data_IF_095311200530
#
_entry.id   IF_095311200530
#
_cell.length_a   1.000
_cell.length_b   1.000
_cell.length_c   1.000
_cell.angle_alpha   90.00
_cell.angle_beta   90.00
_cell.angle_gamma   90.00
#
_symmetry.space_group_name_H-M   'P 1'
#
loop_
_entity.id
_entity.type
_entity.pdbx_description
1 polymer ?
#
# COMPACT_ATOMS: atom_id res chain seq x y z
N UNK A 1 -15.07 34.91 0.87
CA UNK A 1 -15.20 33.41 1.17
C UNK A 1 -14.10 32.80 0.45
N UNK A 2 -13.78 31.82 0.89
CA UNK A 2 -12.21 30.53 0.27
C UNK A 2 -13.13 29.75 -0.44
N UNK A 3 -13.08 29.85 -1.33
CA UNK A 3 -13.34 28.66 -2.31
C UNK A 3 -13.17 27.55 -1.67
N UNK A 4 -14.13 26.58 -1.96
CA UNK A 4 -14.50 25.32 -1.68
C UNK A 4 -13.02 24.91 -2.15
N UNK A 5 -12.05 24.44 -1.58
CA UNK A 5 -11.11 23.44 -2.98
C UNK A 5 -11.56 21.93 -3.28
N UNK A 6 -11.95 22.06 -4.56
CA UNK A 6 -12.65 20.75 -5.03
C UNK A 6 -11.55 19.48 -4.71
N UNK A 7 -10.10 19.24 -4.54
CA UNK A 7 -9.42 18.39 -3.82
C UNK A 7 -9.72 18.14 -2.55
N UNK A 8 -10.12 18.75 -1.71
CA UNK A 8 -10.38 17.92 -0.64
C UNK A 8 -11.48 17.06 -1.01
N UNK A 9 -12.50 16.89 -1.61
CA UNK A 9 -13.33 14.98 -2.21
C UNK A 9 -12.23 13.76 -2.40
N UNK A 10 -11.35 13.79 -2.56
CA UNK A 10 -10.10 12.95 -2.49
C UNK A 10 -9.79 12.48 -1.05
N UNK A 11 -9.95 13.47 -0.12
CA UNK A 11 -9.65 12.57 0.81
C UNK A 11 -10.73 11.89 1.31
N UNK A 12 -12.35 12.47 1.41
CA UNK A 12 -13.09 12.19 1.34
C UNK A 12 -13.26 10.68 0.90
N UNK A 13 -12.88 10.45 -0.33
CA UNK A 13 -13.09 9.68 -1.00
C UNK A 13 -12.17 8.24 -0.75
N UNK A 14 -11.13 8.81 0.00
CA UNK A 14 -9.96 7.69 0.25
C UNK A 14 -9.60 7.83 1.81
N UNK A 15 -10.29 8.00 2.45
CA UNK A 15 -10.37 7.76 3.76
C UNK A 15 -9.01 6.55 4.27
N UNK A 16 -8.41 7.07 5.21
CA UNK A 16 -7.52 6.19 5.96
C UNK A 16 -7.83 5.10 6.66
N UNK A 17 -7.75 3.38 6.54
CA UNK A 17 -8.49 2.88 7.17
C UNK A 17 -6.96 1.38 7.18
N UNK A 18 -6.17 2.22 7.52
CA UNK A 18 -4.61 2.12 7.67
C UNK A 18 -4.13 0.90 6.56
N UNK A 19 -4.26 0.10 6.08
CA UNK A 19 -4.04 -0.64 4.72
C UNK A 19 -3.33 0.25 3.29
N UNK A 20 -4.36 1.19 3.11
CA UNK A 20 -4.15 2.31 2.49
C UNK A 20 -3.44 3.27 2.80
N UNK A 21 -2.39 3.82 3.80
CA UNK A 21 -1.87 4.56 4.17
C UNK A 21 -1.12 5.29 3.09
N UNK A 22 -0.35 4.79 2.53
CA UNK A 22 0.31 5.00 1.13
C UNK A 22 -0.38 6.08 0.33
N UNK A 23 -0.85 5.60 0.33
CA UNK A 23 -2.18 6.43 -0.88
C UNK A 23 -3.03 7.75 -0.48
N UNK A 24 -3.37 7.25 0.91
CA UNK A 24 -4.25 8.43 2.21
C UNK A 24 -3.18 9.58 1.91
N UNK A 25 -1.34 9.18 2.49
CA UNK A 25 -0.54 9.94 2.82
C UNK A 25 -0.55 11.05 1.08
N UNK A 26 -0.21 10.46 0.04
CA UNK A 26 -0.43 10.91 -0.92
C UNK A 26 -1.07 12.05 -1.27
N UNK A 27 -2.69 11.58 -0.89
CA UNK A 27 -3.53 12.33 -1.49
C UNK A 27 -3.67 13.70 -0.31
N UNK A 28 -3.71 13.65 0.99
CA UNK A 28 -3.12 14.67 2.11
C UNK A 28 -2.23 15.72 1.36
N UNK A 29 -1.11 14.98 1.24
CA UNK A 29 0.22 16.17 0.49
C UNK A 29 -0.61 16.90 -0.72
N UNK A 30 -1.39 16.21 -1.42
CA UNK A 30 -1.84 17.02 -2.62
C UNK A 30 -2.55 18.37 -2.30
N UNK A 31 -3.49 17.56 -1.42
CA UNK A 31 -4.29 18.63 -0.58
C UNK A 31 -3.82 19.64 0.56
N UNK A 32 -2.72 19.56 0.96
CA UNK A 32 -2.08 20.55 2.07
C UNK A 32 -0.79 21.30 0.89
N UNK A 33 -0.67 21.28 -0.09
CA UNK A 33 0.21 21.74 -0.95
C UNK A 33 -0.40 22.65 -1.89
N UNK A 34 -1.76 22.66 -2.30
CA UNK A 34 -2.93 23.68 -2.95
C UNK A 34 -3.17 24.20 -1.96
N UNK A 35 -3.57 23.88 -0.86
CA UNK A 35 -4.02 24.64 0.48
C UNK A 35 -2.77 25.99 1.33
N UNK A 36 -1.47 25.70 0.96
CA UNK A 36 -0.40 26.33 1.43
C UNK A 36 -0.01 25.66 2.75
N UNK A 37 -0.51 24.17 3.13
CA UNK A 37 -0.03 24.20 5.09
C UNK A 37 1.15 23.25 4.89
N UNK A 38 1.60 22.73 3.44
CA UNK A 38 2.62 21.22 3.74
C UNK A 38 3.37 21.83 4.88
N UNK A 39 4.52 23.05 4.38
CA UNK A 39 5.14 23.44 5.33
C UNK A 39 5.07 23.06 6.87
N UNK A 40 4.21 22.80 7.82
CA UNK A 40 3.75 22.25 8.63
C UNK A 40 4.17 20.96 9.35
N UNK A 41 4.42 19.71 8.43
CA UNK A 41 4.70 18.43 8.26
C UNK A 41 6.34 18.16 7.89
N UNK A 42 6.97 19.45 7.23
CA UNK A 42 8.26 19.14 7.03
C UNK A 42 9.06 20.13 7.35
N UNK A 43 8.49 20.98 7.76
CA UNK A 43 9.81 22.17 8.45
C UNK A 43 9.73 22.37 10.23
N UNK A 44 10.99 22.65 10.42
CA UNK A 44 10.79 22.48 11.98
C UNK A 44 9.43 24.09 12.51
N UNK A 45 8.88 23.42 13.74
CA UNK A 45 8.26 24.95 14.23
C UNK A 45 8.94 25.59 14.44
N UNK A 46 8.85 26.93 14.71
CA UNK A 46 9.13 28.31 14.85
C UNK A 46 8.84 28.09 16.17
N UNK A 47 10.36 29.08 17.04
CA UNK A 47 9.83 29.00 18.25
C UNK A 47 8.66 29.98 18.41
N UNK A 48 8.05 29.74 19.68
CA UNK A 48 7.36 31.01 20.11
C UNK A 48 7.98 31.94 20.87
N UNK A 49 7.40 33.63 19.74
CA UNK A 49 7.80 34.50 20.19
C UNK A 49 7.88 35.06 21.54
N UNK A 50 8.78 35.42 22.05
CA UNK A 50 9.10 36.08 23.13
C UNK A 50 8.35 37.51 23.00
N UNK A 51 8.30 38.32 24.82
CA UNK A 51 7.61 39.57 24.47
C UNK A 51 8.02 40.68 23.80
N UNK A 52 9.41 40.50 23.47
CA UNK A 52 10.08 41.92 22.65
C UNK A 52 10.62 41.00 20.97
N UNK A 53 9.63 40.56 20.90
CA UNK A 53 9.61 39.72 19.22
C UNK A 53 8.88 40.49 18.59
N UNK A 54 9.60 40.64 17.39
CA UNK A 54 8.79 41.74 16.45
C UNK A 54 7.64 41.30 15.84
N UNK A 55 6.63 41.93 15.45
CA UNK A 55 5.65 41.63 14.59
C UNK A 55 5.68 40.53 13.62
N UNK A 56 6.50 41.04 12.46
CA UNK A 56 6.65 39.88 11.70
C UNK A 56 6.96 38.51 12.30
N UNK A 57 8.16 38.12 13.80
CA UNK A 57 8.05 37.11 14.37
C UNK A 57 6.56 36.41 14.96
N UNK A 58 6.25 37.46 15.41
CA UNK A 58 4.74 36.76 15.71
C UNK A 58 3.39 36.58 14.73
N UNK A 59 3.74 37.26 13.58
CA UNK A 59 2.64 36.89 12.76
C UNK A 59 3.13 35.73 11.93
N UNK A 60 4.50 35.21 11.75
CA UNK A 60 4.93 33.61 11.32
C UNK A 60 4.43 33.06 12.01
N UNK A 61 4.59 33.11 13.36
CA UNK A 61 4.36 32.20 14.13
C UNK A 61 2.91 31.59 14.52
N UNK A 62 1.94 32.70 14.12
CA UNK A 62 0.56 32.48 14.40
C UNK A 62 0.07 32.14 13.04
N UNK A 63 0.72 32.08 11.95
CA UNK A 63 0.71 31.69 10.91
C UNK A 63 0.91 30.06 10.97
N UNK A 64 1.77 29.84 11.54
CA UNK A 64 2.18 28.37 11.04
C UNK A 64 1.22 27.58 12.01
N UNK A 65 0.67 28.44 13.63
CA UNK A 65 -0.26 27.41 14.57
C UNK A 65 -1.49 27.16 13.13
N UNK A 66 -2.17 28.01 12.89
CA UNK A 66 -3.51 28.48 11.90
C UNK A 66 -2.88 27.19 11.47
N UNK A 67 -1.79 26.63 10.09
CA UNK A 67 -1.98 25.85 9.27
C UNK A 67 -1.47 24.67 10.41
N UNK A 68 -0.97 24.58 11.29
CA UNK A 68 -1.13 23.33 12.35
C UNK A 68 -2.35 22.46 12.24
N UNK A 69 -3.45 23.58 12.87
CA UNK A 69 -4.47 23.37 13.34
C UNK A 69 -5.69 22.99 12.13
N UNK A 70 -5.31 23.59 10.62
CA UNK A 70 -5.82 23.38 9.70
C UNK A 70 -5.48 21.98 9.18
N UNK A 71 -4.42 21.32 9.53
CA UNK A 71 -3.65 19.99 8.84
C UNK A 71 -3.79 18.57 9.48
N UNK A 72 -4.26 19.35 10.72
CA UNK A 72 -4.93 18.43 11.65
C UNK A 72 -6.38 17.88 11.73
N UNK A 73 -6.89 19.37 11.36
CA UNK A 73 -8.40 19.10 10.76
C UNK A 73 -8.44 18.03 9.97
N UNK A 74 -7.66 17.93 7.93
CA UNK A 74 -7.30 17.55 7.45
C UNK A 74 -7.22 15.94 7.44
N UNK A 75 -6.35 15.82 8.62
CA UNK A 75 -5.62 14.27 8.89
C UNK A 75 -7.05 13.78 9.45
N UNK A 76 -7.70 14.57 10.66
CA UNK A 76 -8.77 13.76 11.42
C UNK A 76 -9.92 13.37 10.63
N UNK A 77 -10.32 14.64 9.64
CA UNK A 77 -11.75 14.38 8.93
C UNK A 77 -11.53 13.11 8.03
N UNK A 78 -10.23 12.68 7.26
CA UNK A 78 -10.15 12.13 6.60
C UNK A 78 -9.83 10.88 6.90
N UNK A 79 -10.12 10.07 7.93
CA UNK A 79 -9.62 9.06 8.64
C UNK A 79 -10.77 8.30 9.15
N UNK A 80 -10.64 6.96 9.26
CA UNK A 80 -11.95 6.51 10.35
C UNK A 80 -11.71 6.89 11.51
N UNK A 81 -13.29 6.84 11.79
CA UNK A 81 -13.77 7.24 13.30
C UNK A 81 -13.10 6.45 13.93
N UNK A 82 -12.86 5.22 14.52
CA UNK A 82 -11.60 4.38 15.27
C UNK A 82 -9.97 4.90 15.36
N UNK A 83 -9.38 5.51 14.01
CA UNK A 83 -8.44 6.22 14.21
C UNK A 83 -8.61 8.20 14.66
N UNK A 84 -9.47 8.29 14.14
CA UNK A 84 -9.67 9.68 14.49
C UNK A 84 -9.53 9.44 16.15
N UNK A 85 -10.71 8.96 17.11
CA UNK A 85 -10.40 8.73 18.30
C UNK A 85 -8.93 8.53 18.91
N UNK A 86 -7.86 7.65 18.47
CA UNK A 86 -6.91 7.85 18.97
C UNK A 86 -5.94 9.33 18.75
N UNK A 87 -6.13 9.75 17.43
CA UNK A 87 -5.34 11.00 17.49
C UNK A 87 -5.98 12.24 17.87
N UNK A 88 -7.16 12.57 17.87
CA UNK A 88 -8.02 13.71 18.23
C UNK A 88 -7.15 14.56 19.76
N UNK A 89 -6.56 13.47 20.28
CA UNK A 89 -5.48 14.55 21.95
C UNK A 89 -4.19 15.18 21.24
N UNK A 90 -3.42 14.65 20.17
CA UNK A 90 -2.47 15.08 19.84
C UNK A 90 -2.29 16.62 19.43
N UNK A 91 -0.82 17.14 19.93
CA UNK A 91 -0.88 18.53 19.89
C UNK A 91 -0.67 18.93 18.26
N UNK A 92 -0.02 18.41 17.94
CA UNK A 92 0.74 18.81 16.62
C UNK A 92 0.40 18.52 15.16
N UNK A 93 0.10 18.20 13.87
CA UNK A 93 -0.45 17.86 12.53
C UNK A 93 0.85 16.71 12.88
N UNK A 94 2.35 17.58 12.76
CA UNK A 94 3.68 16.44 12.69
C UNK A 94 3.66 14.99 13.51
N UNK A 95 3.31 15.67 15.01
CA UNK A 95 3.07 14.31 15.77
C UNK A 95 2.27 12.94 15.41
N UNK A 96 0.81 13.71 14.52
CA UNK A 96 0.02 12.84 14.05
C UNK A 96 0.45 11.82 13.03
N UNK A 97 1.00 12.38 12.25
CA UNK A 97 1.51 11.91 10.76
C UNK A 97 2.39 11.02 11.44
N UNK A 98 3.64 11.12 12.52
CA UNK A 98 4.14 10.33 12.95
C UNK A 98 4.08 9.07 13.43
N UNK A 99 2.91 9.30 14.65
CA UNK A 99 2.30 7.92 15.11
C UNK A 99 1.52 7.30 13.90
N UNK A 100 0.93 7.72 12.87
CA UNK A 100 0.04 6.98 11.96
C UNK A 100 1.33 6.26 11.14
N UNK A 101 2.39 6.90 10.95
CA UNK A 101 3.68 6.21 10.17
C UNK A 101 4.42 5.31 11.09
N UNK A 102 4.45 5.07 11.95
CA UNK A 102 4.65 4.09 13.12
C UNK A 102 4.07 2.98 13.33
N UNK A 103 2.72 3.03 13.40
CA UNK A 103 1.51 2.20 13.00
C UNK A 103 1.31 1.85 11.69
N UNK A 104 1.29 2.40 10.69
CA UNK A 104 1.06 1.42 9.03
C UNK A 104 2.88 1.65 8.31
N UNK A 105 3.52 2.43 8.84
CA UNK A 105 4.85 2.65 7.74
C UNK A 105 5.62 1.07 7.88
N UNK A 106 6.00 0.67 9.13
CA UNK A 106 6.33 -0.66 9.22
C UNK A 106 5.55 -1.92 7.95
N UNK A 107 4.10 -2.15 8.30
CA UNK A 107 3.73 -2.75 7.61
C UNK A 107 4.06 -2.63 5.98
N UNK A 108 3.69 -1.40 5.36
CA UNK A 108 3.66 -0.51 4.12
C UNK A 108 5.27 -1.12 3.99
N UNK A 109 6.13 -1.19 4.76
CA UNK A 109 7.47 -1.54 4.69
C UNK A 109 8.27 -3.54 4.19
N UNK A 110 7.55 -4.11 5.17
CA UNK A 110 7.26 -5.52 4.79
C UNK A 110 6.57 -6.19 3.83
N UNK A 111 5.39 -5.14 3.36
CA UNK A 111 4.68 -5.60 2.06
C UNK A 111 5.62 -4.96 1.09
N UNK A 112 6.21 -4.43 0.72
CA UNK A 112 6.80 -3.77 -0.27
C UNK A 112 7.89 -4.54 -0.45
N UNK A 113 8.85 -4.73 0.43
CA UNK A 113 9.88 -5.75 0.78
C UNK A 113 9.56 -7.23 0.40
N UNK A 114 8.09 -7.51 1.04
CA UNK A 114 7.28 -9.07 0.40
C UNK A 114 7.12 -9.24 -1.16
N UNK A 115 6.25 -7.53 -1.37
CA UNK A 115 6.32 -7.27 -3.08
C UNK A 115 7.41 -7.30 -4.04
N UNK A 116 8.18 -6.69 -3.61
CA UNK A 116 9.41 -6.69 -4.17
C UNK A 116 10.31 -7.70 -4.86
N UNK A 117 10.56 -8.88 -3.47
CA UNK A 117 11.01 -10.18 -3.27
C UNK A 117 9.93 -11.37 -4.35
N UNK A 118 8.95 -10.92 -4.44
CA UNK A 118 8.04 -11.62 -5.09
C UNK A 118 8.27 -11.16 -6.70
N UNK A 119 8.69 -9.91 -7.44
CA UNK A 119 8.86 -9.35 -8.48
C UNK A 119 9.75 -10.10 -8.80
N UNK A 120 10.93 -10.03 -7.78
CA UNK A 120 12.62 -10.41 -8.36
C UNK A 120 12.67 -11.82 -8.56
N UNK A 121 12.33 -12.85 -7.74
CA UNK A 121 12.39 -14.30 -7.58
C UNK A 121 10.80 -14.75 -8.96
N UNK A 122 10.28 -13.64 -9.25
CA UNK A 122 8.84 -14.03 -10.06
C UNK A 122 9.91 -14.69 -11.56
N UNK A 123 9.72 -16.13 -11.81
CA UNK A 123 10.22 -16.41 -13.89
C UNK A 123 9.14 -17.10 -13.88
N UNK A 124 8.96 -17.04 -15.28
CA UNK A 124 8.11 -17.96 -15.97
C UNK A 124 8.22 -18.94 -16.16
N UNK A 125 7.36 -20.23 -15.84
CA UNK A 125 7.80 -21.83 -15.87
C UNK A 125 7.73 -21.74 -17.61
N UNK A 126 8.96 -22.92 -17.91
CA UNK A 126 8.37 -23.22 -19.54
C UNK A 126 7.28 -23.94 -19.83
N UNK A 127 7.02 -24.17 -21.14
CA UNK A 127 5.73 -24.11 -21.11
C UNK A 127 4.46 -23.87 -20.31
N UNK A 128 4.21 -22.88 -19.78
CA UNK A 128 3.23 -22.27 -18.80
C UNK A 128 2.81 -20.94 -19.62
N UNK A 129 1.70 -20.33 -19.79
CA UNK A 129 0.83 -19.48 -20.29
C UNK A 129 1.67 -18.22 -20.19
N UNK A 130 2.14 -17.77 -21.21
CA UNK A 130 2.75 -16.09 -20.94
C UNK A 130 1.60 -15.03 -20.81
N UNK A 131 1.07 -15.27 -21.13
CA UNK A 131 -0.71 -14.38 -20.70
C UNK A 131 -0.54 -14.66 -19.22
N UNK A 132 -1.04 -15.58 -18.55
CA UNK A 132 -1.09 -15.57 -17.12
C UNK A 132 -0.09 -15.29 -16.11
N UNK A 133 1.29 -15.19 -16.78
CA UNK A 133 2.86 -14.97 -16.64
C UNK A 133 2.86 -12.92 -16.63
N UNK A 134 2.51 -12.54 -17.70
CA UNK A 134 2.68 -11.36 -17.51
C UNK A 134 1.57 -10.65 -16.57
N UNK A 135 0.31 -11.16 -16.53
CA UNK A 135 -0.87 -10.06 -15.53
C UNK A 135 0.04 -10.89 -14.21
N UNK A 136 0.45 -11.85 -14.04
CA UNK A 136 0.87 -11.65 -12.58
C UNK A 136 1.77 -10.59 -12.06
N UNK A 137 2.92 -10.50 -13.44
CA UNK A 137 3.84 -9.52 -13.21
C UNK A 137 2.84 -8.20 -13.17
N UNK A 138 2.22 -7.81 -13.72
CA UNK A 138 1.72 -6.49 -13.83
C UNK A 138 1.13 -6.42 -12.56
N UNK A 139 0.13 -7.42 -11.61
CA UNK A 139 -0.34 -7.12 -10.44
C UNK A 139 0.78 -6.88 -9.62
N UNK A 140 1.97 -8.03 -9.87
CA UNK A 140 3.27 -7.35 -8.60
C UNK A 140 3.85 -5.60 -8.59
N UNK A 141 3.98 -5.65 -10.01
CA UNK A 141 4.27 -4.38 -10.50
C UNK A 141 2.90 -3.02 -9.61
N UNK A 142 1.71 -3.23 -9.89
CA UNK A 142 0.95 -2.38 -9.78
C UNK A 142 0.70 -2.25 -7.59
N UNK A 143 0.84 -3.32 -7.09
CA UNK A 143 0.86 -3.70 -5.64
C UNK A 143 2.13 -2.72 -5.44
N UNK A 144 3.46 -2.55 -5.64
CA UNK A 144 4.28 -1.80 -5.63
C UNK A 144 4.21 -0.48 -6.05
N UNK A 145 3.54 0.06 -6.91
CA UNK A 145 3.36 1.28 -7.11
C UNK A 145 2.17 1.51 -5.83
N UNK A 146 1.35 0.98 -5.35
CA UNK A 146 0.36 1.23 -4.33
C UNK A 146 1.10 1.58 -3.16
N UNK A 147 2.08 0.50 -2.89
CA UNK A 147 3.14 0.87 -1.69
C UNK A 147 4.27 1.61 -2.00
N UNK A 148 4.10 2.48 -3.06
CA UNK A 148 5.06 3.89 -2.94
C UNK A 148 6.28 3.25 -3.60
N UNK A 149 6.13 2.16 -4.44
CA UNK A 149 7.28 1.85 -5.09
C UNK A 149 7.17 3.15 -6.63
N UNK A 150 8.41 3.75 -7.02
CA UNK A 150 8.29 4.41 -8.28
C UNK A 150 9.11 3.60 -9.49
N UNK A 151 8.45 3.12 -10.38
CA UNK A 151 8.95 2.07 -11.19
C UNK A 151 8.41 2.82 -12.64
N UNK A 152 9.66 3.54 -13.44
CA UNK A 152 8.78 4.38 -14.72
C UNK A 152 8.92 2.47 -15.56
N UNK A 153 8.06 3.32 -16.89
CA UNK A 153 7.42 1.95 -17.40
C UNK A 153 8.24 1.37 -18.28
N UNK A 154 9.56 1.84 -18.84
CA UNK A 154 10.50 1.06 -19.60
C UNK A 154 11.05 0.40 -19.06
N UNK A 155 11.56 0.46 -17.36
CA UNK A 155 11.92 -0.37 -16.36
C UNK A 155 11.02 -1.59 -16.09
N UNK A 156 9.46 -1.15 -15.96
CA UNK A 156 8.24 -2.19 -15.67
C UNK A 156 8.30 -3.34 -17.06
N UNK A 157 8.57 -2.88 -18.30
CA UNK A 157 8.64 -3.86 -19.51
C UNK A 157 9.79 -4.63 -19.26
N UNK A 158 11.17 -4.14 -19.45
CA UNK A 158 12.29 -4.63 -18.85
C UNK A 158 12.27 -5.43 -17.62
N UNK A 159 11.82 -5.53 -16.68
CA UNK A 159 11.51 -6.13 -15.72
C UNK A 159 10.69 -7.55 -16.53
N UNK A 160 9.57 -7.70 -17.13
CA UNK A 160 9.15 -8.41 -17.44
C UNK A 160 9.55 -9.27 -18.55
N UNK A 161 10.58 -8.90 -19.47
CA UNK A 161 11.61 -9.34 -20.47
C UNK A 161 12.31 -10.28 -19.91
N UNK A 162 12.61 -9.97 -19.04
CA UNK A 162 14.03 -10.68 -17.91
C UNK A 162 13.25 -11.70 -17.27
N UNK A 163 12.09 -12.19 -17.28
CA UNK A 163 11.15 -13.08 -16.31
C UNK A 163 11.02 -14.61 -17.00
N UNK A 164 11.23 -13.93 -18.75
CA UNK A 164 10.55 -14.85 -19.50
C UNK A 164 11.69 -15.93 -20.04
N UNK A 165 11.69 -17.19 -20.56
CA UNK A 165 12.09 -18.63 -20.90
C UNK A 165 13.20 -18.12 -22.13
N UNK A 166 14.11 -18.80 -22.60
CA UNK A 166 15.02 -18.81 -23.20
C UNK A 166 14.05 -18.89 -24.95
N UNK A 167 13.24 -20.15 -25.11
CA UNK A 167 11.89 -19.68 -26.18
C UNK A 167 11.52 -18.75 -26.53
N UNK A 168 11.43 -17.54 -25.43
CA UNK A 168 11.12 -16.26 -26.32
C UNK A 168 12.65 -15.36 -25.99
N UNK A 169 13.61 -15.63 -26.43
CA UNK A 169 14.92 -14.67 -26.32
C UNK A 169 14.87 -13.72 -27.71
N UNK A 170 14.20 -14.77 -29.07
CA UNK A 170 13.88 -13.55 -30.59
C UNK A 170 12.92 -12.95 -30.31
N UNK A 171 12.37 -12.89 -29.16
CA UNK A 171 11.54 -11.99 -29.34
C UNK A 171 12.07 -10.55 -28.58
N UNK A 172 12.32 -11.23 -27.15
CA UNK A 172 13.45 -10.11 -27.00
C UNK A 172 14.40 -8.88 -27.09
N UNK A 173 14.90 -10.20 -27.86
CA UNK A 173 16.04 -9.50 -29.35
C UNK A 173 15.85 -8.02 -30.14
N UNK A 174 14.10 -8.39 -30.82
CA UNK A 174 13.68 -7.77 -31.46
C UNK A 174 12.76 -7.06 -31.06
N UNK A 175 12.50 -7.27 -29.58
CA UNK A 175 11.56 -6.01 -29.09
C UNK A 175 12.18 -4.95 -28.49
N UNK A 176 13.58 -4.90 -28.17
CA UNK A 176 14.79 -4.52 -27.66
C UNK A 176 15.01 -3.40 -28.60
N UNK A 177 15.97 -3.67 -29.87
CA UNK A 177 16.25 -3.45 -31.20
C UNK A 177 14.97 -2.53 -31.92
N UNK A 178 13.82 -2.40 -31.92
CA UNK A 178 12.75 -1.80 -32.56
C UNK A 178 12.11 -0.82 -31.59
N UNK A 179 12.69 -0.55 -29.96
CA UNK A 179 12.49 0.25 -29.06
C UNK A 179 10.58 0.57 -29.75
N UNK A 180 9.30 -0.73 -29.23
CA UNK A 180 8.67 -1.41 -29.01
C UNK A 180 7.86 -0.72 -28.15
N UNK A 181 6.80 0.16 -27.88
CA UNK A 181 6.10 1.28 -27.47
C UNK A 181 6.49 0.26 -25.44
N UNK A 182 6.22 1.03 -24.63
CA UNK A 182 6.59 1.10 -23.36
C UNK A 182 5.00 0.77 -22.67
N UNK A 183 4.21 -0.14 -23.08
CA UNK A 183 2.96 -0.14 -22.58
C UNK A 183 3.25 -2.01 -21.89
N UNK A 184 3.00 -1.88 -20.97
CA UNK A 184 2.92 -3.95 -20.09
C UNK A 184 1.42 -4.55 -20.81
N UNK A 185 0.19 -3.70 -21.92
CA UNK A 185 -0.46 -4.18 -22.10
C UNK A 185 -0.20 -4.69 -23.53
N UNK A 186 0.28 -3.43 -24.20
CA UNK A 186 0.79 -4.21 -25.67
C UNK A 186 1.67 -5.22 -25.75
N UNK A 187 2.97 -5.27 -24.61
CA UNK A 187 3.80 -6.43 -24.79
C UNK A 187 2.88 -7.89 -24.79
N UNK A 188 2.01 -7.65 -23.49
CA UNK A 188 1.14 -9.12 -23.15
C UNK A 188 0.49 -9.23 -24.63
N UNK A 189 -0.36 -8.40 -25.13
CA UNK A 189 -0.77 -9.01 -26.69
C UNK A 189 0.36 -9.73 -27.60
N UNK A 190 1.39 -8.64 -27.93
CA UNK A 190 2.48 -9.30 -28.56
C UNK A 190 3.34 -10.82 -28.43
N UNK A 191 3.66 -11.16 -26.48
CA UNK A 191 4.01 -12.09 -26.24
C UNK A 191 2.76 -13.28 -26.63
N UNK A 192 1.69 -12.70 -26.19
CA UNK A 192 1.00 -14.21 -26.71
C UNK A 192 0.54 -14.25 -28.44
N UNK A 193 0.91 -13.36 -29.43
CA UNK A 193 0.98 -13.66 -30.28
C UNK A 193 2.37 -14.50 -30.67
N UNK A 194 3.38 -14.33 -30.05
CA UNK A 194 4.84 -15.22 -30.32
C UNK A 194 4.58 -16.31 -29.52
N UNK A 195 3.87 -16.76 -28.56
CA UNK A 195 3.67 -18.03 -27.72
C UNK A 195 3.20 -18.68 -28.78
N UNK A 196 2.21 -18.46 -29.96
CA UNK A 196 1.26 -18.74 -30.55
C UNK A 196 2.08 -19.57 -32.07
N UNK A 197 3.42 -18.55 -31.87
CA UNK A 197 3.97 -18.78 -33.46
C UNK A 197 5.61 -19.56 -32.69
N UNK A 198 5.96 -19.59 -31.39
CA UNK A 198 6.92 -20.66 -30.85
C UNK A 198 6.54 -21.98 -30.75
N UNK A 199 5.08 -22.42 -29.87
CA UNK A 199 4.43 -23.81 -30.13
C UNK A 199 3.79 -24.15 -31.33
N UNK A 200 3.67 -23.74 -33.13
CA UNK A 200 3.94 -24.20 -34.22
C UNK A 200 5.05 -24.29 -34.32
N UNK A 201 6.24 -23.75 -33.92
CA UNK A 201 7.54 -24.27 -34.11
C UNK A 201 8.25 -25.31 -33.60
N UNK A 202 7.53 -25.66 -32.31
CA UNK A 202 8.09 -27.10 -31.46
C UNK A 202 7.94 -27.75 -32.14
N UNK A 203 8.95 -28.73 -32.13
CA UNK A 203 9.14 -30.18 -32.95
C UNK A 203 7.97 -31.17 -32.25
N UNK A 204 7.66 -31.48 -33.41
CA UNK A 204 6.56 -32.92 -32.94
C UNK A 204 7.66 -34.08 -32.79
N UNK A 205 7.40 -34.13 -31.01
CA UNK A 205 7.79 -35.77 -30.57
C UNK A 205 6.97 -35.96 -29.44
N UNK A 206 6.70 -37.21 -30.45
CA UNK A 206 6.06 -38.20 -30.09
C UNK A 206 4.22 -37.85 -29.31
N UNK A 207 3.05 -38.00 -29.88
CA UNK A 207 2.01 -38.61 -30.15
C UNK A 207 2.53 -40.15 -30.88
N UNK A 208 2.92 -40.98 -29.40
CA UNK A 208 2.40 -42.43 -29.55
C UNK A 208 0.79 -42.42 -28.85
N UNK A 209 -0.21 -42.44 -29.78
CA UNK A 209 -1.04 -43.15 -28.64
C UNK A 209 -1.33 -44.41 -28.44
N UNK A 210 -0.83 -45.42 -27.33
CA UNK A 210 -1.05 -46.55 -27.27
C UNK A 210 -2.72 -46.21 -26.34
N UNK A 211 -3.67 -47.20 -27.47
CA UNK A 211 -4.82 -47.49 -26.74
C UNK A 211 -4.91 -48.95 -26.22
N UNK A 212 -6.15 -49.30 -25.07
CA UNK A 212 -6.21 -50.38 -24.57
C UNK A 212 -5.60 -50.83 -23.42
N UNK A 213 -5.88 -51.07 -22.32
CA UNK A 213 -6.79 -52.17 -22.03
C UNK A 213 -7.88 -51.90 -21.05
N UNK A 214 -9.25 -51.74 -20.69
CA UNK A 214 -9.88 -51.81 -19.52
C UNK A 214 -9.46 -53.76 -18.86
N UNK A 215 -9.26 -53.24 -17.59
CA UNK A 215 -9.27 -54.47 -16.44
C UNK A 215 -10.43 -54.08 -15.48
N UNK A 216 -11.43 -54.67 -14.70
CA UNK A 216 -12.06 -54.61 -14.06
C UNK A 216 -11.87 -55.58 -12.69
N UNK A 217 -11.42 -54.71 -11.47
CA UNK A 217 -11.20 -55.98 -10.22
C UNK A 217 -12.22 -55.59 -9.18
N UNK A 218 -13.21 -56.32 -8.48
CA UNK A 218 -13.85 -56.09 -7.51
C UNK A 218 -13.21 -56.74 -6.54
N UNK A 219 -13.64 -55.81 -5.12
CA UNK A 219 -14.03 -55.81 -4.17
C UNK A 219 -12.94 -56.10 -3.07
N UNK A 220 -13.12 -55.62 -1.80
CA UNK A 220 -12.20 -55.91 -0.58
C UNK A 220 -12.99 -54.96 0.13
N UNK A 221 -13.50 -55.04 1.40
CA UNK A 221 -14.09 -54.40 2.71
C UNK A 221 -12.40 -54.30 3.43
N UNK A 222 -12.29 -53.08 4.58
CA UNK A 222 -12.40 -52.87 6.15
C UNK A 222 -12.59 -51.64 6.06
N UNK A 223 -13.47 -50.49 7.32
CA UNK A 223 -14.18 -50.38 8.23
C UNK A 223 -13.13 -49.95 8.76
N UNK A 224 -13.17 -48.83 9.68
CA UNK A 224 -13.91 -47.99 10.66
C UNK A 224 -13.30 -46.83 10.74
N UNK A 225 -14.42 -45.96 11.08
CA UNK A 225 -15.26 -45.33 12.30
C UNK A 225 -14.19 -43.97 11.88
N UNK A 226 -15.29 -42.80 11.97
CA UNK A 226 -15.71 -41.93 13.38
C UNK A 226 -14.49 -41.19 14.18
N UNK A 227 -15.02 -39.43 14.04
CA UNK A 227 -16.30 -38.82 14.29
C UNK A 227 -15.72 -37.49 14.13
N UNK A 228 -17.05 -36.80 13.87
CA UNK A 228 -17.11 -35.57 14.35
C UNK A 228 -15.82 -34.21 15.16
N UNK A 229 -15.98 -33.17 14.16
CA UNK A 229 -16.68 -31.97 15.07
C UNK A 229 -15.99 -30.97 16.25
N UNK A 230 -15.05 -30.31 16.15
CA UNK A 230 -15.61 -28.54 16.66
C UNK A 230 -13.78 -28.05 16.29
N UNK A 231 -13.76 -26.20 15.68
CA UNK A 231 -13.04 -25.67 16.42
C UNK A 231 -13.55 -25.03 17.84
N UNK A 232 -12.92 -23.91 18.56
CA UNK A 232 -13.38 -22.87 18.39
C UNK A 232 -12.17 -22.20 18.54
N UNK A 233 -12.14 -20.73 18.05
CA UNK A 233 -11.07 -19.42 18.18
C UNK A 233 -10.73 -18.64 19.18
N UNK A 234 -9.61 -18.48 18.96
CA UNK A 234 -8.88 -17.69 20.04
C UNK A 234 -8.84 -15.95 19.68
N UNK A 235 -8.91 -15.05 20.66
CA UNK A 235 -8.78 -13.73 20.20
C UNK A 235 -7.31 -13.15 20.68
N UNK A 236 -6.52 -12.25 19.85
CA UNK A 236 -5.36 -11.91 20.12
C UNK A 236 -5.66 -9.98 20.74
N UNK A 237 -5.32 -9.90 22.06
CA UNK A 237 -6.25 -8.59 22.65
C UNK A 237 -5.15 -7.08 22.26
N UNK A 238 -5.99 -6.12 21.91
CA UNK A 238 -4.86 -4.94 21.68
C UNK A 238 -4.26 -4.13 22.99
N UNK A 239 -2.98 -4.26 22.57
CA UNK A 239 -2.48 -3.48 23.77
C UNK A 239 -2.60 -2.16 23.33
N UNK A 240 -2.76 -1.18 24.66
CA UNK A 240 -2.85 -0.03 24.66
C UNK A 240 -1.43 0.73 24.82
N UNK A 241 -1.00 1.55 23.62
CA UNK A 241 0.36 2.20 24.05
C UNK A 241 0.10 3.55 24.90
N UNK A 242 0.77 3.49 26.29
CA UNK A 242 1.07 5.37 26.11
C UNK A 242 2.33 6.11 25.73
N UNK A 243 2.00 6.92 25.08
CA UNK A 243 3.07 8.02 23.88
C UNK A 243 2.94 9.46 24.70
N UNK A 244 4.30 9.50 25.20
CA UNK A 244 4.59 10.87 25.71
C UNK A 244 4.44 11.65 24.95
N UNK A 245 4.32 13.02 25.10
CA UNK A 245 3.84 14.19 24.19
C UNK A 245 6.19 14.73 24.31
N UNK A 246 6.22 14.79 23.30
CA UNK A 246 8.08 15.44 22.79
C UNK A 246 7.74 16.21 22.04
N UNK A 247 7.06 17.64 22.60
CA UNK A 247 7.73 18.67 22.36
C UNK A 247 7.39 19.98 22.77
N UNK A 248 6.83 20.12 23.82
CA UNK A 248 6.85 21.13 25.03
C UNK A 248 8.16 20.58 26.08
N UNK A 249 8.41 21.85 26.39
CA UNK A 249 9.94 21.62 27.34
C UNK A 249 9.24 21.70 28.59
N UNK A 250 8.24 21.18 29.45
CA UNK A 250 7.49 21.40 30.39
C UNK A 250 7.02 20.10 30.92
N UNK A 251 7.31 20.01 32.68
CA UNK A 251 6.81 18.80 33.01
C UNK A 251 5.47 18.89 33.93
N UNK A 252 5.02 17.21 33.68
CA UNK A 252 3.34 17.58 34.56
C UNK A 252 2.23 17.52 34.19
N UNK A 253 1.55 16.35 33.74
CA UNK A 253 0.31 15.51 34.25
C UNK A 253 0.09 14.12 33.78
N UNK A 254 -0.19 13.55 34.54
CA UNK A 254 -0.79 12.21 35.02
C UNK A 254 -2.17 12.12 34.97
N UNK A 255 -2.53 11.09 33.83
CA UNK A 255 -3.82 10.99 33.44
C UNK A 255 -5.07 10.55 34.68
N UNK A 256 -5.54 10.89 35.15
CA UNK A 256 -7.45 10.14 35.11
C UNK A 256 -8.77 10.84 34.59
N UNK A 257 -9.18 9.87 33.89
CA UNK A 257 -10.36 8.84 33.48
C UNK A 257 -11.41 8.90 34.69
N UNK A 258 -12.47 9.17 33.83
CA UNK A 258 -14.12 9.62 33.58
C UNK A 258 -14.86 8.99 34.98
N UNK A 259 -16.12 9.32 35.77
CA UNK A 259 -17.10 8.91 35.94
C UNK A 259 -18.04 9.85 35.51
N UNK A 260 -19.50 9.51 35.28
CA UNK A 260 -20.70 10.30 35.26
C UNK A 260 -21.47 9.47 36.42
N UNK A 261 -22.79 10.22 36.63
CA UNK A 261 -23.97 10.05 37.45
C UNK A 261 -23.24 10.73 38.91
N UNK A 262 -24.25 12.07 39.46
CA UNK A 262 -25.75 11.94 39.15
C UNK A 262 -26.58 13.11 40.40
N UNK A 263 -27.46 13.41 39.93
CA UNK A 263 -28.55 14.16 40.90
C UNK A 263 -28.22 14.43 42.58
N UNK A 264 -28.35 15.41 43.13
CA UNK A 264 -29.38 15.67 44.24
C UNK A 264 -29.02 16.67 44.88
N UNK A 265 -29.87 17.58 45.28
CA UNK A 265 -29.81 18.94 46.33
C UNK A 265 -29.05 20.10 45.85
#
# INVERSE_FOLDING_TARGET
MSSFNPLTSILNQNKLEGPNYVDWKRNLDIVLTVEGYKFVITDECPKKPDEDATDDQVKSYDKWVKADEMTRCYILASMANALQHQLQSMGSAYDMLESLKEMFGEQNCAAKQTAMKALLNTKMAEGSSVRDHVLKMMGLLNELEVLGAVIDKESQVEMVLQTLPDNFQQFCLNYNMNKMDLSLEKLLNELQAAESIIKQQAPVVALNVEKASVSKSKGGKKKKKAQNVLAPGGAAGVKKLKGKCYHYKQPGHHKKQFCLSGKDE
#
